data_IF_095715661623
#
_entry.id   IF_095715661623
#
_cell.length_a   1.000
_cell.length_b   1.000
_cell.length_c   1.000
_cell.angle_alpha   90.00
_cell.angle_beta   90.00
_cell.angle_gamma   90.00
#
_symmetry.space_group_name_H-M   'P 1'
#
loop_
_entity.id
_entity.type
_entity.pdbx_description
1 polymer ?
#
# COMPACT_ATOMS: atom_id res chain seq x y z
N UNK A 1 -0.40 -0.52 11.01
CA UNK A 1 0.39 0.84 10.36
C UNK A 1 -0.35 1.34 9.10
N UNK A 2 -0.79 2.40 9.12
CA UNK A 2 -1.48 3.02 7.81
C UNK A 2 -0.22 4.08 7.42
N UNK A 3 0.28 3.90 6.49
CA UNK A 3 1.57 4.60 5.70
C UNK A 3 1.29 6.29 4.67
N UNK A 4 0.13 5.87 4.55
CA UNK A 4 -0.36 7.24 4.32
C UNK A 4 -0.68 8.51 4.83
N UNK A 5 -0.48 8.67 6.01
CA UNK A 5 -0.22 9.69 6.92
C UNK A 5 1.25 9.97 6.46
N UNK A 6 2.32 9.54 6.28
CA UNK A 6 3.93 10.02 5.79
C UNK A 6 3.53 10.52 4.57
N UNK A 7 2.62 10.58 3.63
CA UNK A 7 2.64 11.05 2.44
C UNK A 7 1.49 12.40 2.11
N UNK A 8 0.60 12.28 3.26
CA UNK A 8 -0.58 13.12 3.25
C UNK A 8 -0.37 14.51 3.49
N UNK A 9 -0.48 16.27 2.66
CA UNK A 9 -0.61 17.31 3.18
C UNK A 9 1.12 17.87 3.02
N UNK A 10 2.06 16.95 2.01
CA UNK A 10 3.26 17.60 1.91
C UNK A 10 3.83 18.47 0.54
N UNK A 11 2.46 18.66 -0.12
CA UNK A 11 2.99 19.70 -1.34
C UNK A 11 3.87 19.08 -2.68
N UNK A 12 3.89 18.03 -2.65
CA UNK A 12 4.76 17.13 -3.79
C UNK A 12 5.93 16.71 -2.66
N UNK A 13 6.21 17.13 -1.53
CA UNK A 13 7.11 16.38 -0.88
C UNK A 13 7.24 15.15 -0.21
N UNK A 14 7.70 14.07 -1.34
CA UNK A 14 7.35 12.66 -0.40
C UNK A 14 8.14 12.64 0.42
N UNK A 15 8.12 11.72 1.32
CA UNK A 15 9.32 11.04 2.58
C UNK A 15 9.80 10.35 1.90
N UNK A 16 11.20 10.63 2.56
CA UNK A 16 12.43 9.93 1.92
C UNK A 16 12.40 8.87 2.57
N UNK A 17 13.36 7.74 2.58
CA UNK A 17 13.55 6.80 3.43
C UNK A 17 14.07 6.41 4.73
N UNK A 18 14.74 6.99 4.92
CA UNK A 18 15.21 7.32 6.80
C UNK A 18 13.88 7.70 7.29
N UNK A 19 13.45 8.83 6.83
CA UNK A 19 11.86 9.37 7.38
C UNK A 19 11.19 8.38 7.62
N UNK A 20 10.51 7.67 6.64
CA UNK A 20 9.91 6.43 6.60
C UNK A 20 10.00 5.46 7.54
N UNK A 21 11.44 4.79 7.63
CA UNK A 21 12.40 4.09 8.25
C UNK A 21 12.13 4.31 10.06
N UNK A 22 12.76 5.61 10.27
CA UNK A 22 12.26 5.85 11.73
C UNK A 22 10.44 5.77 11.87
N UNK A 23 10.07 6.24 11.00
CA UNK A 23 8.23 6.05 11.61
C UNK A 23 8.17 4.66 11.80
N UNK A 24 8.28 3.01 10.88
CA UNK A 24 8.32 2.50 10.75
C UNK A 24 8.82 1.84 12.45
N UNK A 25 10.13 1.94 12.68
CA UNK A 25 10.96 1.60 13.64
C UNK A 25 10.47 1.81 14.55
N UNK A 26 9.99 3.40 15.21
CA UNK A 26 8.77 3.99 16.02
C UNK A 26 7.80 3.11 16.72
N UNK A 27 7.09 2.68 14.97
CA UNK A 27 5.63 1.81 15.72
C UNK A 27 6.24 0.38 15.95
N UNK A 28 7.18 -0.25 15.58
CA UNK A 28 8.18 -1.29 15.95
C UNK A 28 8.15 -1.14 17.42
N UNK A 29 8.90 -0.13 17.81
CA UNK A 29 9.55 -0.29 19.67
C UNK A 29 8.49 -0.04 20.40
N UNK A 30 6.65 0.26 19.57
CA UNK A 30 5.70 1.18 20.55
C UNK A 30 4.88 -0.80 20.85
N UNK A 31 5.35 -1.38 19.49
CA UNK A 31 4.46 -2.60 20.13
C UNK A 31 5.26 -3.79 20.81
N UNK A 32 6.03 -3.71 21.11
CA UNK A 32 7.08 -4.22 22.19
C UNK A 32 7.22 -6.06 22.12
N UNK A 33 7.60 -6.07 20.92
CA UNK A 33 7.78 -7.31 20.56
C UNK A 33 6.83 -8.10 19.70
N UNK A 34 5.50 -7.38 19.69
CA UNK A 34 4.56 -8.15 18.97
C UNK A 34 4.88 -7.40 17.20
N UNK A 35 4.15 -7.95 16.60
CA UNK A 35 4.04 -7.57 14.90
C UNK A 35 3.61 -6.31 14.96
N UNK A 36 4.04 -6.03 13.49
CA UNK A 36 3.50 -4.50 13.20
C UNK A 36 3.44 -4.63 11.64
N UNK A 37 2.11 -4.79 11.40
CA UNK A 37 1.60 -4.98 9.95
C UNK A 37 1.41 -3.44 9.34
N UNK A 38 2.11 -3.04 8.29
CA UNK A 38 2.42 -1.82 7.54
C UNK A 38 2.01 -1.80 6.27
N UNK A 39 0.90 -1.16 6.17
CA UNK A 39 0.45 -1.52 4.61
C UNK A 39 1.11 -0.25 3.66
N UNK A 40 1.60 -0.52 2.38
CA UNK A 40 2.05 0.37 1.37
C UNK A 40 1.03 1.38 1.15
N UNK A 41 1.71 2.59 0.75
CA UNK A 41 0.63 3.61 0.17
C UNK A 41 -0.54 2.99 -0.37
N UNK A 42 -1.55 3.87 0.08
CA UNK A 42 -2.52 3.88 -0.43
C UNK A 42 -3.21 5.16 -0.55
N UNK A 43 -2.81 5.92 -1.25
CA UNK A 43 -3.39 6.69 -1.84
C UNK A 43 -3.32 7.20 -3.26
N UNK A 44 -4.37 8.03 -3.92
CA UNK A 44 -4.73 8.92 -5.57
C UNK A 44 -3.58 9.44 -5.51
N UNK A 45 -3.20 9.62 -6.81
CA UNK A 45 -2.69 10.67 -7.42
C UNK A 45 -3.12 12.09 -7.07
N UNK A 46 -4.46 11.82 -6.45
CA UNK A 46 -5.56 12.95 -6.52
C UNK A 46 -5.59 13.60 -5.56
N UNK A 47 -4.45 13.25 -4.11
CA UNK A 47 -4.77 14.31 -2.61
C UNK A 47 -3.69 15.63 -3.27
N UNK A 48 -3.66 16.61 -2.91
CA UNK A 48 -3.44 17.82 -3.38
C UNK A 48 -1.95 17.88 -3.39
N UNK A 49 -1.56 17.29 -4.90
CA UNK A 49 -0.15 17.97 -5.22
C UNK A 49 -0.31 18.91 -6.33
N UNK A 50 -1.87 19.30 -6.46
CA UNK A 50 -1.92 20.31 -7.96
C UNK A 50 -3.28 21.33 -7.26
N UNK A 51 -3.25 22.15 -6.35
CA UNK A 51 -4.80 22.44 -6.58
C UNK A 51 -5.44 23.46 -7.81
N UNK A 52 -4.09 23.57 -8.91
CA UNK A 52 -4.56 24.09 -10.58
C UNK A 52 -5.05 23.04 -11.13
N UNK A 53 -4.91 21.56 -11.24
CA UNK A 53 -5.20 20.69 -11.65
C UNK A 53 -6.49 19.99 -12.17
N UNK A 54 -7.66 20.41 -11.05
CA UNK A 54 -8.45 20.06 -10.60
C UNK A 54 -9.87 19.92 -11.70
N UNK A 55 -9.36 20.68 -12.49
CA UNK A 55 -10.83 20.92 -13.93
C UNK A 55 -10.74 19.97 -14.75
N UNK A 56 -9.32 18.85 -14.88
CA UNK A 56 -9.05 17.70 -15.99
C UNK A 56 -9.03 16.57 -14.77
N UNK A 57 -9.21 16.47 -13.40
CA UNK A 57 -8.99 15.18 -12.35
C UNK A 57 -10.06 14.34 -12.79
N UNK A 58 -9.51 13.47 -12.98
CA UNK A 58 -10.15 11.78 -13.05
C UNK A 58 -11.91 12.06 -12.28
N UNK A 59 -12.52 11.68 -13.37
CA UNK A 59 -13.63 10.95 -13.15
C UNK A 59 -14.20 10.35 -12.00
N UNK A 60 -13.47 9.34 -11.84
CA UNK A 60 -13.68 8.43 -10.58
C UNK A 60 -12.57 8.25 -9.59
N UNK A 61 -12.23 8.73 -9.05
CA UNK A 61 -10.80 8.51 -8.02
C UNK A 61 -10.34 7.48 -7.50
N UNK A 62 -11.79 6.74 -6.85
CA UNK A 62 -12.03 5.49 -6.41
C UNK A 62 -11.11 4.90 -7.59
N UNK A 63 -11.43 4.54 -8.75
CA UNK A 63 -10.83 3.43 -9.59
C UNK A 63 -10.05 4.28 -10.52
N UNK A 64 -9.25 5.02 -10.04
CA UNK A 64 -8.09 6.08 -10.64
C UNK A 64 -6.67 5.28 -10.61
N UNK A 65 -5.24 5.81 -10.66
CA UNK A 65 -4.39 5.46 -10.35
C UNK A 65 -4.28 5.87 -8.66
N UNK A 66 -4.10 4.91 -8.28
CA UNK A 66 -3.85 4.40 -6.67
C UNK A 66 -3.32 3.39 -6.43
N UNK A 67 -2.81 3.87 -4.59
CA UNK A 67 -2.10 2.51 -4.07
C UNK A 67 -0.98 1.57 -5.07
N UNK A 68 -0.87 0.31 -5.19
CA UNK A 68 -0.18 -0.22 -5.94
C UNK A 68 -0.28 0.19 -7.49
N UNK A 69 -1.22 0.51 -7.93
CA UNK A 69 -1.13 1.55 -9.40
C UNK A 69 -0.03 2.21 -9.56
N UNK A 70 -0.28 3.34 -8.63
CA UNK A 70 0.56 4.58 -8.05
C UNK A 70 1.86 3.83 -8.17
N UNK A 71 2.00 2.99 -6.98
CA UNK A 71 3.54 2.69 -6.76
C UNK A 71 4.17 1.54 -7.80
N UNK A 72 3.46 0.90 -8.51
CA UNK A 72 4.01 0.34 -10.47
C UNK A 72 4.52 1.38 -10.99
N UNK A 73 3.44 2.56 -11.45
CA UNK A 73 3.61 3.65 -12.58
C UNK A 73 5.04 4.55 -11.67
N UNK A 74 5.26 4.67 -10.42
CA UNK A 74 6.08 5.35 -9.63
C UNK A 74 7.13 4.33 -8.63
N UNK A 75 8.03 3.37 -9.63
CA UNK A 75 8.90 2.78 -9.15
C UNK A 75 9.85 3.04 -8.01
N UNK A 76 10.50 3.93 -8.31
CA UNK A 76 11.54 5.04 -7.03
C UNK A 76 10.54 5.34 -6.12
N UNK A 77 9.58 5.94 -6.28
CA UNK A 77 9.02 6.12 -4.96
C UNK A 77 8.54 4.91 -3.82
N UNK A 78 7.99 3.78 -4.69
CA UNK A 78 7.75 3.28 -4.14
C UNK A 78 8.85 1.89 -3.72
N UNK A 79 10.01 2.20 -4.28
CA UNK A 79 11.39 1.06 -3.56
C UNK A 79 11.83 1.86 -2.41
N UNK A 80 11.79 3.71 -2.01
CA UNK A 80 11.62 4.14 -1.30
C UNK A 80 11.14 3.72 0.04
N UNK A 81 10.15 3.57 -0.16
CA UNK A 81 9.19 2.66 1.05
C UNK A 81 9.38 0.93 1.02
N UNK A 82 9.65 0.45 0.18
CA UNK A 82 10.41 -0.98 0.35
C UNK A 82 11.48 -0.78 1.16
N UNK A 83 12.28 -0.28 0.79
CA UNK A 83 13.95 -0.59 1.57
C UNK A 83 13.18 0.07 2.79
N UNK A 84 13.12 0.93 2.95
CA UNK A 84 12.41 1.77 4.60
C UNK A 84 11.57 0.75 5.51
N UNK A 85 10.65 0.02 4.48
CA UNK A 85 10.01 -1.31 5.66
C UNK A 85 11.10 -2.74 5.73
N UNK A 86 11.84 -2.69 4.55
CA UNK A 86 12.77 -3.80 5.22
C UNK A 86 13.68 -3.61 6.00
N UNK A 87 14.58 -2.18 6.05
CA UNK A 87 14.91 -1.65 7.13
C UNK A 87 14.51 -1.64 8.52
N UNK A 88 13.31 -1.49 8.73
CA UNK A 88 12.75 -1.25 9.68
C UNK A 88 12.60 -2.81 10.40
N UNK A 89 12.64 -3.67 9.72
CA UNK A 89 12.24 -5.41 9.76
C UNK A 89 13.56 -6.24 10.41
N UNK A 90 15.02 -5.28 10.08
CA UNK A 90 15.69 -5.76 11.28
C UNK A 90 15.48 -5.15 12.83
N UNK A 91 14.75 -4.72 13.01
CA UNK A 91 14.64 -4.25 14.16
C UNK A 91 13.10 -5.00 15.29
N UNK A 92 12.39 -5.72 14.38
CA UNK A 92 11.32 -6.36 14.77
C UNK A 92 10.48 -7.00 13.45
N UNK A 93 9.54 -7.70 14.31
CA UNK A 93 8.24 -8.73 13.23
C UNK A 93 7.39 -7.21 12.87
N UNK A 94 7.97 -7.79 11.31
CA UNK A 94 7.18 -6.70 10.07
C UNK A 94 6.60 -7.84 9.44
N UNK A 95 5.01 -7.64 9.15
CA UNK A 95 4.26 -7.92 8.17
C UNK A 95 4.34 -6.56 7.27
N UNK A 96 4.10 -6.77 5.59
CA UNK A 96 4.06 -6.15 4.85
C UNK A 96 2.89 -6.35 4.38
N UNK A 97 1.68 -5.23 4.17
CA UNK A 97 0.55 -5.64 3.47
C UNK A 97 -0.02 -4.17 2.19
N UNK A 98 0.21 -5.05 0.79
CA UNK A 98 -0.18 -4.51 -0.23
C UNK A 98 -2.19 -4.36 -0.94
N UNK A 99 -2.33 -2.63 -0.92
CA UNK A 99 -3.39 -3.05 -0.96
C UNK A 99 -3.45 -2.94 -2.43
N UNK A 100 -4.92 -2.42 -2.75
CA UNK A 100 -5.55 -2.75 -4.40
C UNK A 100 -5.01 -3.50 -5.78
N UNK A 101 -4.58 -4.65 -5.07
CA UNK A 101 -4.23 -5.74 -5.92
C UNK A 101 -5.33 -6.33 -6.69
N UNK A 102 -5.49 -6.36 -7.79
CA UNK A 102 -6.52 -6.84 -9.14
C UNK A 102 -5.68 -7.85 -10.13
N UNK A 103 -4.47 -8.08 -10.48
CA UNK A 103 -4.12 -8.85 -11.22
C UNK A 103 -2.67 -9.56 -11.10
N UNK A 104 -2.48 -11.11 -11.34
CA UNK A 104 -1.40 -11.64 -11.27
C UNK A 104 0.00 -11.06 -11.51
N UNK A 105 -0.45 -10.17 -12.44
CA UNK A 105 1.34 -9.22 -13.50
C UNK A 105 1.33 -8.22 -12.11
N UNK A 106 0.80 -7.31 -11.35
CA UNK A 106 0.64 -6.85 -10.08
C UNK A 106 1.65 -7.53 -9.03
N UNK A 107 0.99 -8.42 -8.60
CA UNK A 107 1.55 -9.20 -7.54
C UNK A 107 3.29 -9.48 -8.35
N UNK A 108 3.57 -9.81 -9.20
CA UNK A 108 4.80 -10.63 -9.60
C UNK A 108 5.68 -9.02 -9.91
N UNK A 109 5.49 -7.89 -10.28
CA UNK A 109 5.97 -6.47 -10.56
C UNK A 109 6.49 -6.46 -9.06
N UNK A 110 5.66 -6.26 -8.21
CA UNK A 110 5.79 -5.63 -6.63
C UNK A 110 6.74 -6.82 -5.71
N UNK A 111 6.82 -7.87 -5.97
CA UNK A 111 7.74 -9.00 -5.79
C UNK A 111 9.08 -8.67 -6.45
N UNK A 112 9.12 -8.42 -7.62
CA UNK A 112 10.43 -8.21 -7.96
C UNK A 112 10.20 -6.47 -7.52
N UNK A 113 10.57 -5.74 -7.16
CA UNK A 113 10.72 -4.33 -6.85
C UNK A 113 10.90 -4.79 -5.23
N UNK A 114 10.17 -5.74 -4.66
CA UNK A 114 10.54 -6.28 -3.33
C UNK A 114 11.87 -6.54 -3.45
N UNK A 115 12.44 -7.38 -4.28
CA UNK A 115 13.60 -8.52 -4.62
C UNK A 115 15.00 -7.23 -5.23
N UNK A 116 14.36 -6.16 -5.45
CA UNK A 116 15.36 -5.19 -6.36
C UNK A 116 15.53 -4.12 -5.08
N UNK A 117 14.85 -4.02 -3.72
CA UNK A 117 14.84 -3.09 -2.90
C UNK A 117 15.86 -3.54 -1.99
N UNK A 118 15.79 -5.09 -1.54
CA UNK A 118 16.68 -5.92 -1.25
C UNK A 118 18.62 -5.90 -1.53
N UNK A 119 18.32 -6.06 -2.84
CA UNK A 119 19.91 -6.19 -3.39
C UNK A 119 20.26 -4.52 -3.42
N UNK A 120 19.47 -3.67 -3.68
CA UNK A 120 19.65 -1.80 -3.21
C UNK A 120 20.56 -1.63 -1.86
N UNK A 121 19.83 -2.32 -0.79
CA UNK A 121 20.33 -2.33 0.75
C UNK A 121 21.62 -3.09 0.73
N UNK A 122 21.63 -4.30 -0.03
CA UNK A 122 22.76 -5.59 0.06
C UNK A 122 23.97 -4.59 -0.61
N UNK A 123 23.85 -4.04 -1.51
CA UNK A 123 25.13 -2.82 -2.19
C UNK A 123 24.99 -2.32 -1.70
N UNK A 124 24.72 -1.45 -1.06
CA UNK A 124 24.77 -0.13 0.30
C UNK A 124 25.32 -0.96 1.46
N UNK A 125 25.61 -1.97 1.66
CA UNK A 125 25.30 -2.53 3.23
C UNK A 125 25.02 -2.36 4.65
N UNK A 126 23.64 -1.70 4.30
CA UNK A 126 22.63 -1.70 5.09
C UNK A 126 21.91 -2.93 5.02
N UNK A 127 21.70 -3.13 6.76
CA UNK A 127 21.24 -4.47 7.42
C UNK A 127 19.75 -4.08 7.25
N UNK A 128 18.55 -5.03 6.94
CA UNK A 128 17.38 -5.57 6.43
C UNK A 128 17.03 -6.73 7.29
N UNK A 129 15.84 -6.81 8.00
CA UNK A 129 15.04 -8.06 8.41
C UNK A 129 14.56 -8.89 7.62
N UNK A 130 13.72 -10.15 7.75
CA UNK A 130 12.82 -10.70 7.39
C UNK A 130 11.13 -9.78 7.38
N UNK A 131 10.00 -10.13 6.45
CA UNK A 131 9.27 -9.90 6.71
C UNK A 131 8.21 -10.87 6.25
N UNK A 132 6.99 -10.79 6.67
CA UNK A 132 5.97 -11.36 6.04
C UNK A 132 4.82 -10.60 4.85
N UNK A 133 4.85 -10.99 3.68
CA UNK A 133 3.68 -10.38 3.10
C UNK A 133 2.94 -10.77 2.48
N UNK A 134 1.48 -9.61 2.70
CA UNK A 134 0.40 -9.70 2.83
C UNK A 134 -0.26 -9.21 1.43
N UNK A 135 -1.22 -9.41 1.03
CA UNK A 135 -2.35 -9.24 0.13
C UNK A 135 -3.94 -8.33 1.00
N UNK A 136 -4.21 -7.43 0.81
CA UNK A 136 -5.48 -6.56 0.54
C UNK A 136 -6.17 -7.17 -0.11
N UNK A 137 -6.99 -7.97 0.43
CA UNK A 137 -8.64 -8.30 -0.66
C UNK A 137 -9.40 -7.42 -0.81
N UNK A 138 -9.22 -6.60 -1.07
CA UNK A 138 -10.55 -4.95 -1.61
C UNK A 138 -10.61 -4.63 -2.83
N UNK A 139 -10.67 -5.75 -3.74
CA UNK A 139 -11.04 -5.35 -5.06
C UNK A 139 -11.70 -7.26 -5.18
N UNK A 140 -12.96 -6.63 -5.90
CA UNK A 140 -13.76 -7.98 -5.81
C UNK A 140 -13.17 -9.41 -7.27
N UNK A 141 -12.15 -9.00 -8.23
CA UNK A 141 -11.33 -9.52 -8.70
C UNK A 141 -10.19 -10.20 -7.97
N UNK A 142 -9.66 -9.70 -6.74
CA UNK A 142 -8.50 -10.34 -6.14
C UNK A 142 -9.68 -11.51 -5.25
N UNK A 143 -10.78 -11.12 -4.65
CA UNK A 143 -11.51 -12.37 -3.98
C UNK A 143 -12.09 -13.34 -5.19
N UNK A 144 -12.20 -13.17 -6.71
CA UNK A 144 -12.38 -14.39 -7.39
C UNK A 144 -10.94 -14.99 -7.12
N UNK A 145 -9.51 -14.57 -7.44
CA UNK A 145 -8.90 -15.19 -8.22
C UNK A 145 -7.83 -15.71 -6.46
N UNK A 146 -8.45 -15.84 -5.29
CA UNK A 146 -7.69 -15.81 -4.26
C UNK A 146 -6.74 -17.24 -4.38
N UNK A 147 -7.18 -18.45 -4.80
CA UNK A 147 -6.44 -19.74 -4.98
C UNK A 147 -4.89 -18.89 -5.65
N UNK A 148 -4.67 -17.88 -6.40
CA UNK A 148 -3.52 -17.53 -7.35
C UNK A 148 -3.16 -16.83 -6.13
N UNK A 149 -3.71 -15.36 -5.29
CA UNK A 149 -3.38 -15.06 -4.46
C UNK A 149 -2.39 -16.00 -3.23
N UNK A 150 -2.91 -16.58 -2.97
CA UNK A 150 -2.49 -17.54 -1.98
C UNK A 150 -1.33 -18.78 -2.34
N UNK A 151 -0.91 -17.90 -3.64
CA UNK A 151 0.89 -18.86 -4.18
C UNK A 151 1.95 -17.94 -3.75
N UNK A 152 1.15 -16.56 -3.25
CA UNK A 152 2.42 -15.49 -3.28
C UNK A 152 2.72 -15.28 -1.85
N UNK A 153 1.35 -14.65 -1.12
CA UNK A 153 1.22 -14.02 0.15
C UNK A 153 1.11 -14.76 1.15
N UNK A 154 1.61 -14.59 2.46
CA UNK A 154 1.64 -15.32 3.37
C UNK A 154 0.68 -15.06 4.21
N UNK A 155 -0.15 -13.93 4.39
CA UNK A 155 -1.66 -13.59 4.66
C UNK A 155 -2.58 -12.46 3.88
N UNK A 156 -3.72 -12.99 4.18
CA UNK A 156 -4.89 -12.27 3.42
C UNK A 156 -5.23 -11.36 4.42
N UNK A 157 -5.69 -10.07 4.15
CA UNK A 157 -6.08 -9.46 5.06
C UNK A 157 -7.27 -8.46 4.01
N UNK A 158 -8.98 -8.55 4.70
CA UNK A 158 -10.27 -8.14 4.19
C UNK A 158 -10.32 -6.69 4.42
N UNK A 159 -10.44 -6.03 2.92
CA UNK A 159 -10.31 -4.34 3.34
C UNK A 159 -11.77 -3.85 2.74
N UNK A 160 -12.76 -4.80 3.68
CA UNK A 160 -13.80 -4.74 3.75
C UNK A 160 -14.82 -3.39 3.02
N UNK A 161 -14.42 -2.40 3.11
CA UNK A 161 -14.61 -0.55 3.10
C UNK A 161 -14.73 -0.70 1.81
N UNK A 162 -13.27 -1.33 0.78
CA UNK A 162 -13.41 -1.31 -0.38
C UNK A 162 -13.85 -2.19 -1.30
N UNK A 163 -13.66 -3.21 -1.04
CA UNK A 163 -14.65 -4.66 -1.00
C UNK A 163 -15.85 -4.15 -0.92
N UNK A 164 -16.86 -3.64 -0.52
CA UNK A 164 -18.32 -3.49 -0.62
C UNK A 164 -18.72 -1.95 -1.50
N UNK A 165 -17.69 -1.19 -1.43
CA UNK A 165 -17.72 -0.11 -2.22
C UNK A 165 -18.00 -0.66 -4.30
N UNK A 166 -16.52 -1.28 -4.33
CA UNK A 166 -16.58 -2.20 -5.62
C UNK A 166 -17.62 -3.33 -5.84
N UNK A 167 -17.92 -4.09 -4.98
CA UNK A 167 -18.74 -5.21 -5.22
C UNK A 167 -20.34 -4.39 -5.51
N UNK A 168 -20.76 -3.84 -4.79
CA UNK A 168 -21.87 -2.97 -4.76
C UNK A 168 -22.10 -2.04 -5.79
N UNK A 169 -20.93 -1.29 -6.46
CA UNK A 169 -20.61 -0.50 -7.33
C UNK A 169 -21.11 1.04 -7.03
N UNK A 170 -20.98 0.99 -5.73
CA UNK A 170 -21.39 2.49 -4.79
C UNK A 170 -20.07 3.37 -4.08
N UNK A 171 -20.06 4.22 -4.43
CA UNK A 171 -19.51 5.43 -3.67
C UNK A 171 -19.94 6.05 -2.38
N UNK A 172 -19.40 5.16 -1.23
CA UNK A 172 -19.77 5.71 0.27
C UNK A 172 -19.48 7.00 0.77
N UNK A 173 -18.74 7.75 -0.31
CA UNK A 173 -18.74 9.54 0.10
C UNK A 173 -19.65 10.14 -1.07
N UNK A 174 -20.46 9.43 -2.04
CA UNK A 174 -21.76 10.08 -2.14
C UNK A 174 -22.89 9.93 -1.59
N UNK A 175 -23.45 11.11 -1.12
CA UNK A 175 -24.34 11.24 -0.51
C UNK A 175 -25.78 10.66 -1.05
N UNK A 176 -25.87 10.45 -2.35
CA UNK A 176 -27.24 10.01 -2.86
C UNK A 176 -27.37 8.35 -3.09
N UNK A 177 -26.36 7.75 -2.92
CA UNK A 177 -25.66 6.22 -3.02
C UNK A 177 -25.10 5.81 -1.79
N UNK A 178 -25.13 6.81 -0.74
CA UNK A 178 -24.59 6.37 -0.11
C UNK A 178 -25.60 5.18 1.62
N UNK A 179 -26.76 5.57 1.36
CA UNK A 179 -27.61 4.48 1.73
C UNK A 179 -27.93 3.30 1.16
N UNK A 180 -27.08 2.96 0.46
CA UNK A 180 -26.39 1.48 -0.85
C UNK A 180 -25.61 0.63 -0.17
N UNK A 181 -24.35 1.40 0.63
CA UNK A 181 -24.07 0.97 1.26
C UNK A 181 -24.25 0.02 2.50
N UNK A 182 -24.30 -1.33 1.83
CA UNK A 182 -24.43 -2.37 2.91
C UNK A 182 -23.38 -3.38 3.49
N UNK A 183 -22.93 -3.01 4.70
CA UNK A 183 -21.94 -3.46 5.21
C UNK A 183 -22.32 -5.14 5.83
N UNK A 184 -23.40 -5.57 5.44
CA UNK A 184 -24.56 -6.96 5.75
C UNK A 184 -25.72 -6.46 5.96
#
# INVERSE_FOLDING_TARGET
FRSEFLFMGRNGNLPGEDEQYEAYRRALDGMQGLPVTIRTVDIGSDKPLDKAARDDAHLNPALGLRAIRWSLADPDMFLTQLRAILRAAAHGKVNMLVPMLAHASEIRQTLSLLDHARAQLDKRGVPYGPLQLGAMIEIPAAALMLDVFLKYFDFLSIGTNDLIQYTLAIDRSDDAVAHLYDPL
#
